data_IF_134287891310
#
_entry.id   IF_134287891310
#
_cell.length_a   1.000
_cell.length_b   1.000
_cell.length_c   1.000
_cell.angle_alpha   90.00
_cell.angle_beta   90.00
_cell.angle_gamma   90.00
#
_symmetry.space_group_name_H-M   'P 1'
#
loop_
_entity.id
_entity.type
_entity.pdbx_description
1 polymer ?
#
# COMPACT_ATOMS: atom_id res chain seq x y z
N UNK A 1 -7.46 -13.64 -21.21
CA UNK A 1 -6.62 -12.63 -20.41
C UNK A 1 -5.67 -12.74 -21.05
N UNK A 2 -5.50 -10.88 -21.21
CA UNK A 2 -3.88 -10.45 -21.58
C UNK A 2 -2.65 -10.41 -21.29
N UNK A 3 -1.88 -11.30 -21.74
CA UNK A 3 -0.62 -11.66 -20.97
C UNK A 3 0.51 -10.95 -20.97
N UNK A 4 -0.21 -9.54 -21.59
CA UNK A 4 0.92 -8.59 -21.14
C UNK A 4 1.62 -8.39 -19.99
N UNK A 5 3.17 -7.97 -19.75
CA UNK A 5 3.50 -7.47 -18.71
C UNK A 5 2.54 -6.80 -17.82
N UNK A 6 2.06 -6.28 -16.88
CA UNK A 6 1.78 -5.20 -15.80
C UNK A 6 2.63 -4.76 -15.80
N UNK A 7 3.33 -3.15 -15.92
CA UNK A 7 3.92 -2.45 -14.74
C UNK A 7 3.13 -1.81 -13.82
N UNK A 8 3.48 -2.52 -12.70
CA UNK A 8 2.72 -2.23 -11.04
C UNK A 8 3.21 -0.92 -10.77
N UNK A 9 3.98 0.10 -11.03
CA UNK A 9 4.21 1.63 -11.26
C UNK A 9 2.95 2.62 -12.07
N UNK A 10 3.12 1.80 -13.13
CA UNK A 10 2.07 2.82 -13.99
C UNK A 10 0.48 2.35 -13.69
N UNK A 11 0.49 1.25 -13.12
CA UNK A 11 -0.70 0.62 -13.24
C UNK A 11 -1.19 1.17 -11.70
N UNK A 12 -0.22 2.06 -10.76
CA UNK A 12 -0.67 2.70 -9.43
C UNK A 12 -0.81 3.83 -9.68
N UNK A 13 -0.27 4.13 -10.04
CA UNK A 13 -0.48 6.06 -11.22
C UNK A 13 -1.40 5.99 -11.84
N UNK A 14 -2.53 5.23 -12.06
CA UNK A 14 -3.32 5.46 -12.89
C UNK A 14 -4.64 5.74 -12.17
N UNK A 15 -4.70 5.58 -11.06
CA UNK A 15 -6.17 6.10 -9.49
C UNK A 15 -5.49 6.55 -8.91
N UNK A 16 -6.33 7.62 -8.09
CA UNK A 16 -6.19 7.54 -6.84
C UNK A 16 -7.07 7.69 -5.64
N UNK A 17 -8.46 6.83 -5.46
CA UNK A 17 -9.06 5.79 -4.74
C UNK A 17 -7.88 5.17 -3.78
N UNK A 18 -8.14 5.97 -3.06
CA UNK A 18 -7.66 5.38 -1.44
C UNK A 18 -8.68 4.11 -0.82
N UNK A 19 -8.09 3.06 -0.37
CA UNK A 19 -8.51 1.97 0.12
C UNK A 19 -9.55 1.60 -0.76
N UNK A 20 -8.99 1.32 -2.43
CA UNK A 20 -10.06 0.92 -3.50
C UNK A 20 -9.18 -0.39 -4.20
N UNK A 21 -9.66 -1.48 -3.61
CA UNK A 21 -8.09 -2.38 -4.30
C UNK A 21 -8.62 -2.48 -5.82
N UNK A 22 -7.72 -2.47 -6.61
CA UNK A 22 -8.14 -3.58 -8.43
C UNK A 22 -6.73 -4.30 -8.48
N UNK A 23 -7.76 -5.03 -9.36
CA UNK A 23 -6.94 -6.57 -9.59
C UNK A 23 -5.97 -6.13 -10.89
N UNK A 24 -4.99 -6.61 -10.70
CA UNK A 24 -3.87 -6.26 -11.82
C UNK A 24 -3.67 -8.03 -12.66
N UNK A 25 -3.56 -8.65 -11.62
CA UNK A 25 -3.36 -9.77 -12.33
C UNK A 25 -4.39 -11.35 -11.65
N UNK A 26 -4.06 -12.32 -12.16
CA UNK A 26 -4.40 -12.97 -11.44
C UNK A 26 -3.49 -14.64 -11.10
N UNK A 27 -3.29 -15.60 -10.46
CA UNK A 27 -2.57 -16.24 -10.58
C UNK A 27 -3.31 -17.38 -9.44
N UNK A 28 -3.43 -18.49 -10.32
CA UNK A 28 -4.18 -19.47 -9.71
C UNK A 28 -5.76 -19.55 -9.40
N UNK A 29 -6.32 -19.15 -8.40
CA UNK A 29 -7.47 -18.80 -7.17
C UNK A 29 -6.74 -17.76 -6.86
N UNK A 30 -5.37 -16.68 -6.66
CA UNK A 30 -5.46 -15.79 -6.45
C UNK A 30 -5.68 -14.52 -7.07
N UNK A 31 -5.91 -13.71 -6.36
CA UNK A 31 -6.24 -12.38 -6.92
C UNK A 31 -4.58 -11.63 -6.44
N UNK A 32 -3.56 -10.61 -7.99
CA UNK A 32 -2.79 -9.82 -7.43
C UNK A 32 -3.54 -8.55 -7.95
N UNK A 33 -3.74 -7.75 -6.88
CA UNK A 33 -4.73 -6.21 -6.07
C UNK A 33 -3.01 -5.11 -5.83
N UNK A 34 -3.60 -4.01 -6.30
CA UNK A 34 -2.91 -3.03 -5.63
C UNK A 34 -4.01 -1.76 -5.21
N UNK A 35 -3.32 -0.90 -4.31
CA UNK A 35 -4.20 -0.14 -3.68
C UNK A 35 -3.43 1.00 -3.07
N UNK A 36 -3.85 2.59 -3.03
CA UNK A 36 -3.16 3.19 -2.48
C UNK A 36 -4.05 3.12 -0.53
N UNK A 37 -3.48 3.33 0.13
CA UNK A 37 -3.59 3.50 1.76
C UNK A 37 -2.79 4.66 2.02
N UNK A 38 -4.12 5.38 3.15
CA UNK A 38 -3.85 6.31 3.73
C UNK A 38 -4.34 6.16 5.33
N UNK A 39 -3.36 6.34 6.08
CA UNK A 39 -3.44 6.33 7.66
C UNK A 39 -3.74 4.97 8.15
N UNK A 40 -5.10 4.93 8.98
CA UNK A 40 -5.19 3.54 9.71
C UNK A 40 -6.31 2.92 9.19
N UNK A 41 -6.19 1.83 9.35
CA UNK A 41 -7.32 0.79 8.44
C UNK A 41 -7.73 -0.04 9.53
N UNK A 42 -9.09 -0.79 9.44
CA UNK A 42 -9.55 -2.03 10.16
C UNK A 42 -8.91 -3.17 10.56
N UNK A 43 -8.28 -3.24 11.66
CA UNK A 43 -8.34 -4.38 11.87
C UNK A 43 -8.92 -5.64 11.44
N UNK A 44 -8.73 -6.60 11.08
CA UNK A 44 -9.33 -7.76 10.67
C UNK A 44 -8.15 -8.79 10.07
N UNK A 45 -8.94 -10.18 9.97
CA UNK A 45 -8.37 -11.10 9.88
C UNK A 45 -9.25 -12.06 8.88
N UNK A 46 -8.67 -13.03 8.02
CA UNK A 46 -8.76 -13.83 6.81
C UNK A 46 -8.97 -15.42 7.53
N UNK A 47 -10.13 -15.70 8.06
CA UNK A 47 -9.71 -17.23 8.68
C UNK A 47 -9.11 -18.30 7.85
N UNK A 48 -9.24 -18.64 6.89
CA UNK A 48 -9.12 -19.18 5.59
C UNK A 48 -7.52 -18.85 5.16
N UNK A 49 -6.83 -17.94 4.45
CA UNK A 49 -6.42 -17.46 4.17
C UNK A 49 -5.57 -16.87 4.20
N UNK A 50 -4.35 -16.61 4.54
CA UNK A 50 -3.33 -15.84 4.64
C UNK A 50 -3.36 -14.55 3.28
N UNK A 51 -2.75 -13.23 3.80
CA UNK A 51 -2.49 -12.54 2.77
C UNK A 51 -1.23 -11.64 3.19
N UNK A 52 -0.19 -11.82 1.48
CA UNK A 52 0.76 -11.10 1.95
C UNK A 52 0.71 -9.29 0.89
N UNK A 53 1.58 -8.60 1.35
CA UNK A 53 1.67 -7.14 1.40
C UNK A 53 2.91 -6.93 1.26
N UNK A 54 2.88 -6.30 -0.50
CA UNK A 54 4.46 -6.07 -0.26
C UNK A 54 4.06 -4.55 -0.66
N UNK A 55 4.89 -3.43 0.02
CA UNK A 55 5.07 -2.18 0.05
C UNK A 55 5.76 -1.69 -0.97
N UNK A 56 5.29 -0.52 -1.92
CA UNK A 56 5.47 -0.33 -2.99
C UNK A 56 5.81 1.21 -2.50
N UNK A 57 7.15 1.75 -3.04
CA UNK A 57 7.22 3.52 -2.89
C UNK A 57 7.03 3.95 -3.78
N UNK A 58 6.08 4.72 -4.10
CA UNK A 58 5.17 5.71 -5.02
C UNK A 58 6.65 7.34 -5.07
N UNK A 59 7.26 7.95 -6.03
CA UNK A 59 8.08 8.33 -6.21
C UNK A 59 7.25 10.12 -5.78
N UNK A 60 6.23 10.08 -5.62
CA UNK A 60 5.52 11.46 -4.93
C UNK A 60 5.91 10.95 -3.69
N UNK A 61 6.36 10.02 -2.97
CA UNK A 61 6.35 10.31 -1.53
C UNK A 61 5.28 8.95 -1.08
N UNK A 62 5.66 8.31 0.23
CA UNK A 62 4.69 7.14 0.82
C UNK A 62 4.22 7.73 1.77
N UNK A 63 2.79 7.88 1.89
CA UNK A 63 2.13 8.11 3.08
C UNK A 63 2.00 6.57 3.98
N UNK A 64 2.84 6.75 5.06
CA UNK A 64 3.06 5.50 6.14
C UNK A 64 2.30 4.96 6.10
N UNK A 65 1.89 3.11 6.41
CA UNK A 65 0.67 2.51 7.37
C UNK A 65 1.32 3.00 9.06
N UNK A 66 1.81 3.53 9.01
CA UNK A 66 1.81 3.46 10.89
C UNK A 66 3.02 4.54 11.35
N UNK A 67 2.08 5.38 12.63
CA UNK A 67 3.24 5.96 13.60
C UNK A 67 2.24 6.00 14.80
N UNK A 68 1.38 5.40 14.92
CA UNK A 68 0.23 5.28 16.49
C UNK A 68 1.34 4.87 17.93
N UNK A 69 1.88 5.79 18.14
CA UNK A 69 2.61 5.78 19.36
C UNK A 69 1.50 6.60 20.39
N UNK A 70 0.76 5.86 21.19
CA UNK A 70 -0.05 6.83 22.41
C UNK A 70 0.54 7.43 23.27
N UNK A 71 1.30 8.82 22.65
CA UNK A 71 2.55 9.64 23.84
C UNK A 71 3.05 10.15 23.44
N UNK A 72 3.96 11.03 24.26
CA UNK A 72 5.19 12.11 23.48
C UNK A 72 6.03 11.13 23.13
N UNK A 73 6.49 11.23 21.65
CA UNK A 73 7.27 10.76 20.53
C UNK A 73 8.54 11.22 21.28
N UNK A 74 10.11 10.27 21.74
CA UNK A 74 11.47 10.69 22.20
C UNK A 74 11.84 12.05 21.13
N UNK A 75 12.03 13.21 22.22
CA UNK A 75 13.25 13.96 20.84
C UNK A 75 14.52 13.46 19.93
N UNK A 76 14.74 11.86 20.27
CA UNK A 76 15.40 11.57 19.12
C UNK A 76 14.89 10.95 18.39
N UNK A 77 13.69 10.94 17.92
CA UNK A 77 13.12 10.06 17.21
C UNK A 77 12.42 11.52 16.06
N UNK A 78 12.35 11.34 14.96
CA UNK A 78 11.96 11.80 13.89
C UNK A 78 10.42 11.16 13.04
N UNK A 79 9.77 11.93 13.44
CA UNK A 79 8.26 11.49 13.12
C UNK A 79 8.44 11.93 11.49
N UNK A 80 8.49 10.79 10.27
CA UNK A 80 8.17 11.97 8.70
C UNK A 80 7.30 11.44 8.30
N UNK A 81 5.77 11.88 7.61
CA UNK A 81 5.29 11.68 6.52
C UNK A 81 5.93 11.60 5.47
N UNK A 82 6.19 11.17 4.41
CA UNK A 82 7.03 10.82 3.48
C UNK A 82 7.32 11.91 2.40
N UNK A 83 8.56 12.13 2.18
CA UNK A 83 9.35 13.37 1.65
C UNK A 83 9.56 12.87 -0.16
N UNK A 84 8.87 13.81 -0.91
CA UNK A 84 9.30 14.16 -2.09
C UNK A 84 10.36 13.57 -2.53
N UNK A 85 10.28 12.15 -3.78
CA UNK A 85 11.96 12.23 -3.75
C UNK A 85 12.16 13.18 -5.26
N UNK A 86 13.40 13.78 -5.44
CA UNK A 86 13.72 14.58 -6.29
C UNK A 86 14.22 13.37 -7.40
#
# INVERSE_FOLDING_TARGET
MDTRPVNVHEALASFDDVYSPRIVARMNDYDVRIAHTLGEHVWHAHDDTDEFFLLMFEPSGTSSTGDRHDGEIPAHVDSTTGRALG
#
